data_IF_332956619199
#
_entry.id   IF_332956619199
#
_cell.length_a   1.000
_cell.length_b   1.000
_cell.length_c   1.000
_cell.angle_alpha   90.00
_cell.angle_beta   90.00
_cell.angle_gamma   90.00
#
_symmetry.space_group_name_H-M   'P 1'
#
loop_
_entity.id
_entity.type
_entity.pdbx_description
1 polymer ?
#
# COMPACT_ATOMS: atom_id res chain seq x y z
N UNK A 1 8.96 -14.36 -10.34
CA UNK A 1 9.14 -14.52 -9.23
C UNK A 1 8.09 -13.79 -8.13
N UNK A 2 7.52 -14.08 -7.33
CA UNK A 2 6.80 -13.43 -6.23
C UNK A 2 7.50 -12.81 -5.40
N UNK A 3 8.12 -11.13 -5.49
CA UNK A 3 9.07 -11.07 -4.26
C UNK A 3 7.77 -10.57 -2.99
N UNK A 4 7.87 -11.77 -2.51
CA UNK A 4 7.01 -11.51 -0.90
C UNK A 4 8.00 -10.16 0.54
N UNK A 5 6.93 -9.43 0.95
CA UNK A 5 7.15 -8.60 2.00
C UNK A 5 8.03 -9.33 3.07
N UNK A 6 9.18 -8.37 3.84
CA UNK A 6 9.27 -9.05 4.58
C UNK A 6 8.73 -8.95 6.36
N UNK A 7 8.90 -10.21 6.98
CA UNK A 7 7.65 -9.60 8.01
C UNK A 7 8.72 -9.73 9.28
N UNK A 8 7.79 -8.34 9.72
CA UNK A 8 7.94 -7.65 11.12
C UNK A 8 7.61 -8.10 12.51
N UNK A 9 8.01 -8.91 13.24
CA UNK A 9 7.69 -9.41 14.11
C UNK A 9 8.01 -8.58 15.71
N UNK A 10 7.13 -9.11 16.57
CA UNK A 10 7.35 -8.49 17.74
C UNK A 10 8.93 -8.10 18.55
N UNK A 11 9.11 -8.81 17.95
CA UNK A 11 10.86 -8.69 18.88
C UNK A 11 11.60 -7.05 17.79
N UNK A 12 10.97 -7.28 16.42
CA UNK A 12 11.54 -5.75 15.84
C UNK A 12 10.65 -4.24 16.18
N UNK A 13 9.06 -5.06 16.84
CA UNK A 13 8.52 -3.82 17.23
C UNK A 13 9.19 -3.45 18.70
N UNK A 14 9.44 -4.54 19.91
CA UNK A 14 9.75 -4.03 21.00
C UNK A 14 11.35 -3.37 20.67
N UNK A 15 12.24 -3.26 19.68
CA UNK A 15 13.10 -2.72 18.93
C UNK A 15 13.00 -1.35 18.64
N UNK A 16 11.49 -0.85 17.58
CA UNK A 16 11.62 0.13 17.78
C UNK A 16 10.65 1.24 19.03
N UNK A 17 10.40 0.29 19.60
CA UNK A 17 9.58 1.24 20.72
C UNK A 17 10.50 1.38 21.92
N UNK A 18 11.38 0.96 21.70
CA UNK A 18 12.42 1.20 23.19
C UNK A 18 13.49 2.05 22.63
N UNK A 19 13.25 2.35 20.79
CA UNK A 19 14.12 3.49 19.79
C UNK A 19 12.90 4.54 20.95
N UNK A 20 11.96 4.42 21.06
CA UNK A 20 10.75 5.85 20.24
C UNK A 20 10.63 6.26 18.95
N UNK A 21 10.86 5.34 18.38
CA UNK A 21 10.24 5.64 16.86
C UNK A 21 9.21 5.56 16.36
N UNK A 22 7.77 6.14 17.14
CA UNK A 22 6.35 6.16 16.70
C UNK A 22 5.95 5.99 15.41
N UNK A 23 6.62 6.97 15.09
CA UNK A 23 5.74 7.36 13.33
C UNK A 23 6.32 6.26 12.07
N UNK A 24 7.77 5.79 12.39
CA UNK A 24 8.20 4.67 12.02
C UNK A 24 7.30 3.00 12.16
N UNK A 25 7.34 3.04 13.66
CA UNK A 25 6.32 1.80 13.91
C UNK A 25 5.14 2.07 13.40
N UNK A 26 4.56 2.84 13.48
CA UNK A 26 3.48 3.50 12.72
C UNK A 26 3.27 3.10 11.36
N UNK A 27 4.11 3.62 10.84
CA UNK A 27 4.15 3.57 9.01
C UNK A 27 4.07 1.97 8.98
N UNK A 28 5.44 0.95 9.59
CA UNK A 28 5.51 0.01 9.33
C UNK A 28 3.75 -1.10 9.41
N UNK A 29 3.21 -0.61 10.31
CA UNK A 29 1.91 -1.65 11.01
C UNK A 29 0.66 -0.71 9.98
N UNK A 30 0.85 0.53 9.49
CA UNK A 30 -0.23 1.19 8.61
C UNK A 30 -0.15 0.82 7.25
N UNK A 31 0.31 2.10 6.50
CA UNK A 31 0.67 2.18 5.39
C UNK A 31 1.54 1.28 4.31
N UNK A 32 2.75 0.51 5.02
CA UNK A 32 3.56 -0.38 4.51
C UNK A 32 2.98 -1.53 4.52
N UNK A 33 1.93 -2.20 5.43
CA UNK A 33 1.06 -3.61 5.66
C UNK A 33 0.10 -3.81 5.27
N UNK A 34 -1.06 -2.56 6.06
CA UNK A 34 -2.43 -3.18 6.51
C UNK A 34 -3.67 -2.48 5.74
N UNK A 35 -2.92 -0.86 5.86
CA UNK A 35 -4.14 0.27 5.41
C UNK A 35 -3.90 -0.03 3.86
N UNK A 36 -5.17 -0.02 3.33
CA UNK A 36 -5.57 -0.44 1.91
C UNK A 36 -5.55 0.94 1.01
N UNK A 37 -6.52 1.82 2.26
CA UNK A 37 -6.60 3.17 1.05
C UNK A 37 -5.14 3.92 0.95
N UNK A 38 -4.91 3.92 2.50
CA UNK A 38 -3.21 4.95 2.98
C UNK A 38 -2.09 4.29 2.22
N UNK A 39 -2.50 3.05 1.61
CA UNK A 39 -0.37 2.36 0.79
C UNK A 39 -1.05 3.01 -0.75
N UNK A 40 -2.14 2.86 -1.23
CA UNK A 40 -2.34 3.73 -2.73
C UNK A 40 -2.49 5.65 -2.67
N UNK A 41 -2.38 5.92 -1.29
CA UNK A 41 -2.47 7.41 -1.38
C UNK A 41 -0.92 7.41 -1.22
N UNK A 42 -0.23 6.59 -0.17
CA UNK A 42 1.33 6.96 -0.40
C UNK A 42 1.78 6.64 -0.95
N UNK A 43 1.59 5.32 -2.22
CA UNK A 43 2.14 5.87 -3.74
C UNK A 43 1.99 6.72 -4.52
N UNK A 44 1.02 7.63 -4.47
CA UNK A 44 0.38 8.62 -5.47
C UNK A 44 1.46 9.79 -4.69
N UNK A 45 1.75 9.86 -2.89
CA UNK A 45 2.32 11.37 -2.69
C UNK A 45 3.73 10.77 -3.27
N UNK A 46 4.33 9.16 -3.22
CA UNK A 46 5.98 9.43 -2.82
C UNK A 46 5.75 9.98 -4.24
N UNK A 47 5.73 9.40 -5.57
CA UNK A 47 5.47 9.63 -7.23
C UNK A 47 5.25 11.38 -7.33
N UNK A 48 4.10 11.69 -6.63
CA UNK A 48 4.24 13.18 -6.82
C UNK A 48 5.28 14.25 -6.33
N UNK A 49 6.23 13.74 -4.89
CA UNK A 49 6.90 14.49 -4.08
C UNK A 49 6.39 14.95 -3.30
N UNK A 50 4.71 14.57 -2.66
CA UNK A 50 4.38 15.19 -1.83
C UNK A 50 4.40 14.45 -0.10
N UNK A 51 4.11 15.21 0.68
CA UNK A 51 3.92 14.38 1.95
C UNK A 51 3.21 13.48 1.68
N UNK A 52 3.34 12.66 3.00
CA UNK A 52 2.41 11.39 3.14
C UNK A 52 1.47 11.74 3.95
N UNK A 53 0.17 11.43 3.62
CA UNK A 53 -1.20 11.72 4.27
C UNK A 53 -1.14 10.56 5.87
N UNK A 54 -1.59 11.44 7.27
CA UNK A 54 -2.30 10.78 8.15
C UNK A 54 -2.83 9.27 7.88
N UNK A 55 -2.07 8.60 8.25
CA UNK A 55 -2.80 6.80 8.70
C UNK A 55 -3.69 6.88 9.03
N UNK A 56 -4.85 5.25 8.48
CA UNK A 56 -6.41 5.29 8.75
C UNK A 56 -6.39 4.38 10.00
N UNK A 57 -7.34 3.54 10.24
CA UNK A 57 -7.79 2.60 11.10
C UNK A 57 -6.98 1.42 10.25
N UNK A 58 -6.48 0.09 10.88
CA UNK A 58 -5.92 -0.76 9.79
C UNK A 58 -6.96 -1.54 10.00
N UNK A 59 -7.15 -2.33 8.64
CA UNK A 59 -7.81 -3.47 8.72
C UNK A 59 -8.24 -4.68 9.57
N UNK A 60 -6.81 -4.96 9.86
CA UNK A 60 -6.51 -6.16 10.84
C UNK A 60 -7.24 -5.64 12.21
N UNK A 61 -7.52 -4.39 12.41
CA UNK A 61 -8.03 -4.14 13.84
C UNK A 61 -9.31 -4.11 13.65
N UNK A 62 -10.50 -3.69 12.03
CA UNK A 62 -11.86 -4.07 12.29
C UNK A 62 -11.86 -5.41 11.84
N UNK A 63 -10.80 -6.19 11.41
CA UNK A 63 -11.45 -7.69 10.90
C UNK A 63 -11.21 -8.21 12.93
N UNK A 64 -10.66 -7.55 13.75
CA UNK A 64 -10.44 -8.41 15.04
C UNK A 64 -12.07 -7.65 15.54
N UNK A 65 -12.26 -6.56 15.62
CA UNK A 65 -13.63 -6.41 16.39
C UNK A 65 -14.84 -7.03 15.59
N UNK A 66 -15.04 -7.64 14.47
CA UNK A 66 -15.93 -8.40 14.25
C UNK A 66 -15.89 -10.00 14.81
N UNK A 67 -14.51 -10.53 14.53
CA UNK A 67 -14.15 -11.43 15.34
C UNK A 67 -14.46 -11.66 16.52
N UNK A 68 -14.42 -10.92 17.64
CA UNK A 68 -14.97 -10.67 18.93
C UNK A 68 -16.47 -10.51 18.66
N UNK A 69 -17.27 -9.42 17.94
CA UNK A 69 -18.86 -9.27 18.07
C UNK A 69 -19.41 -11.20 17.50
N UNK A 70 -18.23 -11.77 16.73
CA UNK A 70 -18.99 -12.79 16.52
C UNK A 70 -18.82 -14.07 17.15
N UNK A 71 -18.04 -13.61 18.75
CA UNK A 71 -18.31 -14.28 20.25
C UNK A 71 -19.19 -14.01 20.92
N UNK A 72 -20.09 -12.99 20.52
CA UNK A 72 -21.23 -12.47 20.88
C UNK A 72 -20.90 -11.28 22.04
N UNK A 73 -19.58 -10.71 22.39
CA UNK A 73 -18.83 -9.86 22.51
C UNK A 73 -19.28 -8.39 22.25
N UNK A 74 -19.61 -7.22 22.92
CA UNK A 74 -19.88 -6.26 22.51
C UNK A 74 -18.96 -5.48 22.91
N UNK A 75 -18.27 -5.34 21.80
CA UNK A 75 -17.15 -4.24 21.84
C UNK A 75 -17.37 -3.09 20.88
N UNK A 76 -17.14 -1.85 21.21
CA UNK A 76 -17.68 -0.50 20.63
C UNK A 76 -16.45 0.31 21.15
N UNK A 77 -16.04 0.90 19.83
CA UNK A 77 -14.89 2.01 20.00
C UNK A 77 -15.63 3.68 20.69
N UNK A 78 -15.15 3.78 21.57
CA UNK A 78 -15.92 5.15 21.95
C UNK A 78 -14.96 6.49 21.89
N UNK A 79 -15.41 7.42 21.82
CA UNK A 79 -14.32 9.06 21.74
C UNK A 79 -14.25 8.70 22.92
N UNK A 80 -13.35 10.23 23.23
CA UNK A 80 -13.53 10.93 24.54
C UNK A 80 -14.11 11.32 24.83
N UNK A 81 -15.36 11.88 24.38
CA UNK A 81 -16.56 12.26 24.83
C UNK A 81 -17.91 11.33 25.18
N UNK A 82 -17.44 9.49 25.03
CA UNK A 82 -18.06 8.58 25.40
C UNK A 82 -19.18 8.43 23.99
N UNK A 83 -18.84 8.93 22.73
CA UNK A 83 -20.06 8.72 21.93
C UNK A 83 -19.56 7.86 21.01
N UNK A 84 -20.01 6.89 20.64
CA UNK A 84 -19.91 5.42 19.64
C UNK A 84 -19.50 6.04 18.32
N UNK A 85 -17.84 5.71 17.91
CA UNK A 85 -17.32 5.66 16.82
C UNK A 85 -17.78 4.55 15.73
N UNK A 86 -18.69 4.67 15.48
CA UNK A 86 -18.75 3.63 13.89
C UNK A 86 -17.96 3.91 13.40
N UNK A 87 -16.90 2.41 13.56
CA UNK A 87 -15.70 2.11 12.21
C UNK A 87 -16.04 1.95 10.53
N UNK A 88 -16.22 2.91 9.86
CA UNK A 88 -17.33 2.57 8.59
C UNK A 88 -16.11 1.89 7.52
N UNK A 89 -17.09 0.77 7.13
CA UNK A 89 -16.72 0.26 6.29
C UNK A 89 -15.96 0.97 4.78
N UNK A 90 -14.98 0.55 5.08
CA UNK A 90 -13.96 1.80 3.80
C UNK A 90 -14.58 1.54 1.84
N UNK A 91 -15.14 0.05 1.85
CA UNK A 91 -15.37 0.03 0.52
C UNK A 91 -16.36 0.68 -0.22
N UNK A 92 -16.60 1.77 0.23
CA UNK A 92 -17.06 2.95 -0.27
C UNK A 92 -15.92 4.44 -0.96
N UNK A 93 -15.01 4.26 -0.16
CA UNK A 93 -13.74 4.94 -0.72
C UNK A 93 -13.31 3.85 -1.65
N UNK A 94 -13.08 2.87 -1.68
CA UNK A 94 -12.23 1.87 -2.59
C UNK A 94 -13.32 1.68 -4.30
N UNK A 95 -14.33 1.78 -4.08
CA UNK A 95 -15.48 1.78 -5.07
C UNK A 95 -15.18 2.99 -5.79
N UNK A 96 -14.88 4.12 -5.09
CA UNK A 96 -14.13 5.92 -5.73
C UNK A 96 -13.08 5.34 -6.05
N UNK A 97 -12.19 5.01 -5.63
CA UNK A 97 -10.82 5.06 -6.02
C UNK A 97 -10.75 3.71 -7.21
N UNK A 98 -11.45 3.02 -7.78
CA UNK A 98 -11.52 1.92 -8.69
C UNK A 98 -12.27 2.62 -9.89
N UNK A 99 -13.25 3.85 -9.42
CA UNK A 99 -14.08 4.42 -10.60
C UNK A 99 -13.14 5.72 -11.20
N UNK A 100 -12.51 6.01 -10.48
CA UNK A 100 -11.17 6.95 -10.85
C UNK A 100 -9.82 6.46 -11.67
N UNK A 101 -9.85 5.47 -11.54
CA UNK A 101 -8.85 4.38 -12.14
C UNK A 101 -9.29 3.66 -13.54
N UNK A 102 -10.56 4.11 -13.39
CA UNK A 102 -11.40 3.36 -14.90
C UNK A 102 -11.51 2.04 -14.60
N UNK A 103 -11.50 1.25 -13.56
CA UNK A 103 -12.07 -0.10 -13.68
C UNK A 103 -13.45 -0.72 -12.70
N UNK A 104 -14.19 -1.03 -13.54
CA UNK A 104 -15.49 -1.38 -13.02
C UNK A 104 -15.18 -2.70 -12.35
N UNK A 105 -15.52 -2.64 -11.06
CA UNK A 105 -15.33 -3.59 -9.84
C UNK A 105 -17.25 -4.03 -10.17
N UNK A 106 -18.19 -3.70 -10.57
CA UNK A 106 -19.39 -3.76 -10.23
C UNK A 106 -19.52 -5.54 -10.31
N UNK A 107 -20.22 -6.01 -9.33
CA UNK A 107 -20.91 -7.44 -9.16
C UNK A 107 -20.77 -8.47 -10.76
N UNK A 108 -20.98 -8.09 -11.81
CA UNK A 108 -21.11 -8.22 -12.70
C UNK A 108 -19.92 -8.56 -13.44
N UNK A 109 -18.92 -7.05 -13.63
CA UNK A 109 -17.79 -7.49 -14.09
C UNK A 109 -16.69 -8.32 -13.73
N UNK A 110 -16.75 -8.23 -12.04
CA UNK A 110 -16.11 -9.65 -11.54
C UNK A 110 -16.32 -10.99 -11.92
N UNK A 111 -17.34 -11.13 -11.72
CA UNK A 111 -18.40 -12.45 -12.23
C UNK A 111 -17.94 -12.45 -13.57
N UNK A 112 -17.41 -11.79 -14.60
CA UNK A 112 -17.17 -11.77 -15.97
C UNK A 112 -15.85 -12.25 -16.10
N UNK A 113 -14.94 -11.50 -15.15
CA UNK A 113 -13.38 -12.02 -14.81
C UNK A 113 -13.04 -13.03 -14.49
N UNK A 114 -13.99 -13.65 -13.71
CA UNK A 114 -13.93 -14.81 -12.97
C UNK A 114 -14.51 -16.38 -13.56
N UNK A 115 -15.07 -16.07 -15.09
CA UNK A 115 -15.75 -16.84 -16.10
C UNK A 115 -14.84 -17.42 -16.98
N UNK A 116 -14.76 -18.68 -17.07
CA UNK A 116 -13.32 -19.21 -18.45
C UNK A 116 -14.73 -18.65 -19.37
N UNK A 117 -13.48 -18.24 -20.41
CA UNK A 117 -14.52 -18.10 -21.34
C UNK A 117 -15.02 -18.94 -22.38
N UNK A 118 -15.90 -18.69 -22.60
CA UNK A 118 -16.74 -19.87 -23.43
C UNK A 118 -15.91 -19.65 -24.98
N UNK A 119 -16.01 -20.87 -25.36
CA UNK A 119 -15.65 -21.22 -26.92
C UNK A 119 -15.86 -20.11 -27.69
N UNK A 120 -17.74 -20.06 -27.84
CA UNK A 120 -18.25 -19.13 -28.38
C UNK A 120 -17.58 -17.57 -28.41
N UNK A 121 -17.18 -17.27 -27.16
CA UNK A 121 -16.84 -15.24 -26.99
C UNK A 121 -15.50 -15.44 -27.54
N UNK A 122 -14.26 -16.50 -28.06
CA UNK A 122 -13.69 -16.20 -28.36
C UNK A 122 -13.25 -16.52 -29.98
N UNK A 123 -14.52 -17.02 -30.73
CA UNK A 123 -14.37 -16.43 -31.80
C UNK A 123 -15.40 -15.38 -32.43
N UNK A 124 -16.17 -14.39 -31.54
CA UNK A 124 -16.83 -13.50 -31.82
C UNK A 124 -15.61 -12.39 -31.69
N UNK A 125 -14.52 -12.45 -31.41
CA UNK A 125 -13.34 -11.12 -30.79
C UNK A 125 -12.63 -11.24 -32.24
N UNK A 126 -12.63 -11.68 -32.72
CA UNK A 126 -12.06 -11.46 -34.61
C UNK A 126 -12.71 -10.94 -35.76
N UNK A 127 -13.43 -9.47 -35.08
CA UNK A 127 -14.12 -8.89 -36.30
C UNK A 127 -14.43 -7.44 -35.65
N UNK A 128 -13.40 -6.40 -35.36
CA UNK A 128 -13.86 -5.04 -35.38
C UNK A 128 -12.15 -4.34 -35.67
N UNK A 129 -12.07 -3.96 -36.73
CA UNK A 129 -10.96 -3.17 -37.05
C UNK A 129 -10.31 -2.34 -36.63
N UNK A 130 -8.81 -2.42 -36.24
CA UNK A 130 -8.17 -1.52 -36.07
C UNK A 130 -8.25 -0.23 -37.64
N UNK A 131 -8.96 0.54 -37.32
CA UNK A 131 -8.25 1.79 -38.45
C UNK A 131 -8.24 3.22 -37.48
N UNK A 132 -6.49 3.19 -37.52
CA UNK A 132 -6.03 4.64 -37.10
C UNK A 132 -5.37 4.61 -35.76
N UNK A 133 -4.39 3.78 -34.99
CA UNK A 133 -3.65 4.49 -34.08
C UNK A 133 -2.31 3.44 -34.19
N UNK A 134 -1.18 4.47 -34.82
CA UNK A 134 -0.11 4.03 -35.25
C UNK A 134 0.86 4.17 -33.92
N UNK A 135 1.32 3.19 -33.32
CA UNK A 135 2.45 3.12 -32.32
C UNK A 135 3.65 2.24 -33.23
N UNK A 136 4.26 3.16 -33.30
CA UNK A 136 5.83 2.30 -33.89
C UNK A 136 6.85 1.86 -32.73
N UNK A 137 6.38 0.60 -32.75
CA UNK A 137 7.20 0.57 -32.01
C UNK A 137 8.80 0.02 -32.12
N UNK A 138 10.03 0.68 -31.86
CA UNK A 138 11.15 0.07 -32.60
C UNK A 138 11.50 -0.51 -31.78
N UNK A 139 12.00 -1.73 -32.60
CA UNK A 139 12.43 -3.11 -32.09
C UNK A 139 13.92 -2.93 -31.81
N UNK A 140 14.64 -3.09 -30.38
CA UNK A 140 16.26 -4.09 -30.45
C UNK A 140 17.07 -3.23 -30.69
N UNK A 141 17.75 -2.59 -29.32
CA UNK A 141 19.24 -2.02 -29.32
C UNK A 141 19.87 -2.97 -28.28
N UNK A 142 21.04 -3.70 -28.65
CA UNK A 142 21.89 -4.57 -27.90
C UNK A 142 22.48 -3.76 -26.39
N UNK A 143 22.06 -4.66 -25.62
CA UNK A 143 23.07 -4.74 -24.06
C UNK A 143 24.28 -4.38 -25.11
N UNK A 144 25.30 -3.29 -24.42
CA UNK A 144 26.69 -3.34 -24.66
C UNK A 144 26.92 -3.82 -22.94
N UNK A 145 28.34 -4.31 -22.67
CA UNK A 145 28.83 -4.62 -21.29
C UNK A 145 29.40 -3.26 -21.25
N UNK A 146 29.00 -2.41 -20.13
CA UNK A 146 29.59 -1.63 -19.11
C UNK A 146 30.48 -2.13 -17.81
N UNK A 147 32.18 -2.30 -18.41
CA UNK A 147 32.40 -2.61 -17.15
C UNK A 147 32.98 -2.06 -16.13
N UNK A 148 33.56 -1.88 -14.72
CA UNK A 148 33.06 -1.22 -13.50
C UNK A 148 33.56 0.45 -13.90
N UNK A 149 33.19 0.52 -12.66
CA UNK A 149 33.58 1.93 -11.97
C UNK A 149 32.72 2.26 -10.70
N UNK A 150 33.50 1.87 -9.67
CA UNK A 150 33.17 2.25 -8.60
C UNK A 150 33.34 4.09 -8.09
N UNK A 151 32.14 4.44 -7.54
CA UNK A 151 32.67 5.83 -6.95
C UNK A 151 33.02 6.00 -5.72
N UNK A 152 34.41 6.45 -5.31
CA UNK A 152 35.13 6.43 -3.96
C UNK A 152 34.74 7.38 -2.77
N UNK A 153 34.79 6.60 -1.87
CA UNK A 153 34.74 7.28 -0.63
C UNK A 153 34.83 8.72 -0.27
N UNK A 154 34.31 8.61 1.25
CA UNK A 154 34.50 9.43 3.04
C UNK A 154 33.65 10.36 2.69
N UNK A 155 32.48 10.01 4.20
CA UNK A 155 32.31 11.35 4.98
C UNK A 155 32.79 10.77 6.52
N UNK A 156 33.18 11.62 7.42
CA UNK A 156 33.64 11.46 8.54
C UNK A 156 32.95 11.22 9.62
N UNK A 157 33.44 10.19 10.49
CA UNK A 157 33.25 10.20 11.78
C UNK A 157 33.93 11.22 12.33
N UNK A 158 33.33 12.64 13.47
CA UNK A 158 33.50 13.51 14.40
C UNK A 158 32.56 12.79 15.68
N UNK A 159 33.21 12.27 16.47
CA UNK A 159 33.12 11.99 18.01
C UNK A 159 33.94 13.14 18.39
N UNK A 160 32.76 14.07 18.68
CA UNK A 160 33.77 15.49 19.70
C UNK A 160 32.36 15.28 21.28
N UNK A 161 33.29 14.72 21.94
CA UNK A 161 32.17 14.88 23.80
C UNK A 161 32.52 16.26 24.05
N UNK A 162 31.38 16.84 25.04
CA UNK A 162 31.85 18.00 26.35
C UNK A 162 31.02 18.76 25.84
N UNK A 163 30.17 19.27 27.47
CA UNK A 163 30.17 20.44 28.19
C UNK A 163 29.57 21.10 27.99
N UNK A 164 28.05 21.50 28.79
CA UNK A 164 27.97 21.47 30.15
C UNK A 164 26.85 21.08 30.42
N UNK A 165 26.15 21.17 31.79
CA UNK A 165 24.80 21.37 32.65
C UNK A 165 25.14 22.95 32.94
N UNK A 166 23.91 23.57 33.04
CA UNK A 166 23.52 24.51 33.53
C UNK A 166 21.89 24.37 34.59
N UNK A 167 22.28 25.22 35.20
CA UNK A 167 21.35 24.87 36.34
C UNK A 167 19.68 24.56 36.86
#
# INVERSE_FOLDING_TARGET
AQFGGQRFGEMEVWALEAYGSAYTLQEMLTIKSDDTIGRVKAYEAIVKGENIAEPSIPESFKVLLKEMQSLALDVQVLSDEGREVEVREEDDELLRAAEELGIDLSPGSLRAAAREPTVEEVEEGGERGDEEGELVVAADEQLGDVEGEEPPVEVALEETADVEVED
#
